data_IF_412808280492
#
_entry.id   IF_412808280492
#
_cell.length_a   1.000
_cell.length_b   1.000
_cell.length_c   1.000
_cell.angle_alpha   90.00
_cell.angle_beta   90.00
_cell.angle_gamma   90.00
#
_symmetry.space_group_name_H-M   'P 1'
#
loop_
_entity.id
_entity.type
_entity.pdbx_description
1 polymer ?
#
# COMPACT_ATOMS: atom_id res chain seq x y z
N UNK A 1 3.22 -0.11 2.63
CA UNK A 1 3.14 -1.42 1.88
C UNK A 1 2.84 -0.99 1.15
N UNK A 2 2.63 -0.95 -0.61
CA UNK A 2 1.27 -1.12 -1.54
C UNK A 2 1.89 -2.74 -1.73
N UNK A 3 0.92 -3.89 -2.33
CA UNK A 3 0.92 -5.08 -2.57
C UNK A 3 1.54 -5.01 -4.29
N UNK A 4 2.56 -4.99 -4.49
CA UNK A 4 3.01 -5.16 -6.19
C UNK A 4 4.07 -6.46 -5.88
N UNK A 5 3.09 -7.52 -6.26
CA UNK A 5 3.79 -8.92 -6.63
C UNK A 5 5.20 -8.65 -7.27
N UNK A 6 5.83 -7.64 -8.33
CA UNK A 6 6.82 -7.25 -8.72
C UNK A 6 7.84 -7.87 -8.00
N UNK A 7 8.12 -6.70 -6.99
CA UNK A 7 9.12 -6.93 -5.35
C UNK A 7 9.27 -8.53 -5.12
N UNK A 8 8.27 -9.33 -5.11
CA UNK A 8 8.61 -11.01 -4.74
C UNK A 8 9.37 -11.54 -5.66
N UNK A 9 8.60 -11.27 -7.20
CA UNK A 9 8.84 -11.76 -8.39
C UNK A 9 10.64 -11.65 -8.24
N UNK A 10 11.01 -10.45 -8.64
CA UNK A 10 12.35 -9.91 -8.46
C UNK A 10 13.26 -10.55 -7.54
N UNK A 11 12.60 -10.84 -5.98
CA UNK A 11 13.47 -11.03 -4.86
C UNK A 11 13.67 -12.86 -4.50
N UNK A 12 12.33 -13.53 -5.19
CA UNK A 12 12.27 -14.84 -5.84
C UNK A 12 12.95 -15.26 -7.02
N UNK A 13 13.41 -14.21 -7.86
CA UNK A 13 14.06 -14.45 -9.31
C UNK A 13 12.95 -15.58 -9.94
N UNK A 14 11.86 -15.17 -10.35
CA UNK A 14 10.79 -15.75 -10.54
C UNK A 14 10.88 -15.49 -12.41
N UNK A 15 10.85 -16.37 -13.38
CA UNK A 15 10.85 -16.15 -14.54
C UNK A 15 9.61 -15.98 -15.62
N UNK A 16 9.41 -15.43 -16.10
CA UNK A 16 7.80 -15.27 -17.21
C UNK A 16 7.84 -16.19 -18.22
N UNK A 17 7.13 -17.11 -18.16
CA UNK A 17 6.65 -18.35 -19.30
C UNK A 17 7.13 -19.32 -18.98
N UNK A 18 7.81 -19.52 -17.02
CA UNK A 18 8.70 -20.59 -16.86
C UNK A 18 7.89 -20.86 -15.37
N UNK A 19 7.62 -20.09 -14.43
CA UNK A 19 7.15 -19.61 -12.95
C UNK A 19 6.00 -19.24 -13.25
N UNK A 20 5.38 -18.24 -14.20
CA UNK A 20 4.01 -17.83 -13.71
C UNK A 20 4.07 -17.27 -15.16
N UNK A 21 2.88 -17.06 -15.66
CA UNK A 21 2.09 -16.60 -17.11
C UNK A 21 1.57 -15.32 -17.20
N UNK A 22 1.26 -14.40 -16.49
CA UNK A 22 1.12 -12.89 -16.18
C UNK A 22 0.98 -12.76 -14.59
N UNK A 23 1.08 -11.22 -14.33
CA UNK A 23 0.93 -10.55 -12.89
C UNK A 23 -0.01 -9.25 -13.31
N UNK A 24 -0.92 -9.10 -11.87
CA UNK A 24 -1.90 -8.39 -12.24
C UNK A 24 -1.64 -7.42 -10.40
N UNK A 25 -1.48 -5.78 -10.42
CA UNK A 25 -1.07 -5.33 -9.40
C UNK A 25 -2.03 -4.92 -9.04
N UNK A 26 -2.42 -4.86 -7.56
CA UNK A 26 -3.83 -4.65 -7.44
C UNK A 26 -3.88 -3.02 -7.40
N UNK A 27 -2.05 -2.56 -6.97
CA UNK A 27 -2.20 -0.85 -6.41
C UNK A 27 -2.60 0.07 -7.66
N UNK A 28 -2.51 -0.96 -9.36
CA UNK A 28 -2.51 0.23 -10.17
C UNK A 28 -4.23 -0.10 -10.05
N UNK A 29 -4.84 -1.37 -9.82
CA UNK A 29 -6.52 -0.95 -9.88
C UNK A 29 -7.25 0.29 -9.37
N UNK A 30 -6.24 -0.16 -8.24
CA UNK A 30 -7.19 1.40 -6.96
C UNK A 30 -6.45 2.79 -6.93
N UNK A 31 -5.46 3.00 -7.62
CA UNK A 31 -4.57 4.43 -7.95
C UNK A 31 -5.39 5.19 -8.25
N UNK A 32 -5.56 6.64 -7.34
CA UNK A 32 -6.47 7.75 -8.02
C UNK A 32 -5.99 8.59 -8.11
N UNK A 33 -6.24 9.55 -8.79
CA UNK A 33 -5.34 10.93 -9.24
C UNK A 33 -6.13 12.05 -7.75
N UNK A 34 -5.22 12.39 -7.09
CA UNK A 34 -6.15 13.64 -6.33
C UNK A 34 -5.48 14.86 -6.07
N UNK A 35 -6.82 15.43 -6.68
CA UNK A 35 -6.85 16.96 -7.07
C UNK A 35 -6.07 17.90 -6.24
N UNK A 36 -5.85 17.70 -4.72
CA UNK A 36 -5.79 18.72 -3.83
C UNK A 36 -4.41 18.58 -3.30
N UNK A 37 -3.31 17.50 -3.90
CA UNK A 37 -2.05 17.23 -4.06
C UNK A 37 -1.57 17.40 -5.58
N UNK A 38 -2.17 17.17 -6.25
CA UNK A 38 -2.07 16.63 -7.84
C UNK A 38 -1.00 16.07 -8.27
N UNK A 39 -1.34 14.94 -7.42
CA UNK A 39 -0.78 13.86 -7.73
C UNK A 39 -1.41 12.42 -7.79
N UNK A 40 -0.69 11.22 -8.42
CA UNK A 40 -1.40 9.54 -7.85
C UNK A 40 -1.05 9.78 -6.52
N UNK A 41 -2.39 8.80 -6.22
CA UNK A 41 -2.65 8.84 -4.99
C UNK A 41 -2.90 6.69 -4.92
N UNK A 42 -1.52 6.43 -4.61
CA UNK A 42 -1.76 4.53 -4.35
C UNK A 42 -1.97 4.57 -2.33
N UNK A 43 -2.84 3.22 -2.66
CA UNK A 43 -3.10 2.89 -1.28
C UNK A 43 -2.50 1.59 -0.63
N UNK A 44 -2.02 1.39 0.59
CA UNK A 44 -1.62 -0.05 0.82
C UNK A 44 -2.39 -0.92 1.17
N UNK A 45 -2.36 -2.35 0.90
CA UNK A 45 -3.28 -3.71 1.35
C UNK A 45 -4.15 -3.28 2.43
N UNK A 46 -3.19 -3.18 3.54
CA UNK A 46 -3.76 -2.74 4.34
C UNK A 46 -5.10 -2.05 4.90
N UNK A 47 -4.71 -0.50 3.83
CA UNK A 47 -5.55 0.18 3.61
C UNK A 47 -7.12 -0.44 2.77
N UNK A 48 -6.48 -0.71 1.40
CA UNK A 48 -7.51 -1.49 0.74
C UNK A 48 -8.60 -2.37 1.55
N UNK A 49 -7.96 -3.31 1.99
CA UNK A 49 -8.67 -4.37 3.18
C UNK A 49 -9.57 -3.87 4.09
N UNK A 50 -8.89 -2.79 4.83
CA UNK A 50 -9.90 -2.44 5.90
C UNK A 50 -11.08 -1.32 5.57
N UNK A 51 -10.63 -1.21 4.35
CA UNK A 51 -11.55 0.15 3.53
C UNK A 51 -13.08 -0.84 2.78
N UNK A 52 -12.36 -1.66 1.77
CA UNK A 52 -12.93 -2.60 0.78
C UNK A 52 -13.43 -3.71 1.62
N UNK A 53 -12.90 -4.41 2.49
CA UNK A 53 -13.14 -5.51 2.70
C UNK A 53 -14.07 -5.80 4.32
N UNK A 54 -13.67 -4.66 4.86
CA UNK A 54 -13.50 -4.40 6.58
C UNK A 54 -12.99 -5.37 7.39
N UNK A 55 -12.06 -5.76 6.86
CA UNK A 55 -10.62 -6.47 6.96
C UNK A 55 -9.94 -5.72 7.99
N UNK A 56 -9.10 -6.08 8.91
CA UNK A 56 -7.94 -5.00 9.87
C UNK A 56 -6.47 -6.05 9.43
N UNK A 57 -6.18 -6.38 8.58
CA UNK A 57 -4.77 -6.75 8.20
C UNK A 57 -3.57 -6.32 10.07
N UNK A 58 -3.98 -5.10 10.32
CA UNK A 58 -3.08 -4.57 10.85
C UNK A 58 -3.23 -4.96 12.73
N UNK A 59 -4.51 -5.68 13.12
CA UNK A 59 -4.59 -6.07 14.51
C UNK A 59 -3.87 -7.15 15.32
N UNK A 60 -3.29 -7.36 14.57
CA UNK A 60 -2.23 -8.68 15.07
C UNK A 60 -0.95 -8.28 15.16
N UNK A 61 -0.32 -7.68 15.66
CA UNK A 61 1.37 -7.11 15.99
C UNK A 61 2.19 -8.26 14.84
N UNK A 62 1.67 -8.37 13.78
CA UNK A 62 2.68 -8.59 12.80
C UNK A 62 1.88 -8.69 11.48
N UNK A 63 2.66 -8.79 10.89
CA UNK A 63 2.11 -8.88 9.15
C UNK A 63 2.18 -10.46 8.63
N UNK A 64 0.89 -11.06 8.76
CA UNK A 64 0.87 -12.33 8.41
C UNK A 64 0.77 -12.77 6.52
N UNK A 65 1.55 -12.99 5.90
CA UNK A 65 1.99 -12.94 4.78
C UNK A 65 0.57 -14.02 3.84
N UNK A 66 0.35 -15.19 4.80
CA UNK A 66 -0.67 -15.62 4.76
C UNK A 66 -2.56 -15.10 4.17
N UNK A 67 -2.54 -13.92 5.34
CA UNK A 67 -3.77 -12.92 5.57
C UNK A 67 -3.37 -11.72 4.54
N UNK A 68 -2.71 -11.15 3.98
CA UNK A 68 -2.30 -9.96 3.30
C UNK A 68 -2.34 -10.90 1.67
N UNK A 69 -2.02 -12.15 1.41
CA UNK A 69 -2.43 -12.96 0.36
C UNK A 69 -3.84 -13.15 0.16
N UNK A 70 -4.63 -13.79 1.05
CA UNK A 70 -5.86 -13.95 1.01
C UNK A 70 -7.15 -12.62 0.72
N UNK A 71 -6.55 -11.36 1.36
CA UNK A 71 -7.43 -10.42 1.58
C UNK A 71 -6.66 -9.87 -0.19
N UNK A 72 -5.87 -10.05 -0.49
CA UNK A 72 -4.90 -9.72 -2.01
C UNK A 72 -6.22 -10.31 -3.15
N UNK A 73 -5.86 -11.67 -2.44
CA UNK A 73 -7.28 -12.38 -3.59
C UNK A 73 -8.23 -12.15 -3.65
N UNK A 74 -9.12 -11.66 -2.20
CA UNK A 74 -10.68 -11.41 -2.30
C UNK A 74 -10.88 -10.17 -2.92
N UNK A 75 -9.60 -9.20 -3.36
CA UNK A 75 -9.70 -7.84 -3.72
C UNK A 75 -9.79 -8.49 -5.21
N UNK A 76 -9.28 -9.28 -5.57
CA UNK A 76 -9.03 -9.41 -6.98
C UNK A 76 -10.54 -10.45 -7.32
N UNK A 77 -11.10 -11.00 -6.59
CA UNK A 77 -11.98 -12.10 -7.20
C UNK A 77 -13.52 -10.98 -6.83
N UNK A 78 -13.64 -9.80 -6.07
CA UNK A 78 -14.46 -9.11 -6.04
C UNK A 78 -14.28 -7.57 -7.11
N UNK A 79 -13.40 -7.50 -7.30
CA UNK A 79 -13.37 -6.60 -8.78
C UNK A 79 -13.14 -7.10 -10.15
N UNK A 80 -12.40 -8.07 -9.95
CA UNK A 80 -11.75 -8.50 -11.53
C UNK A 80 -12.85 -8.14 -12.58
N UNK A 81 -14.06 -8.10 -12.43
CA UNK A 81 -14.67 -8.04 -13.86
C UNK A 81 -16.04 -7.06 -13.25
N UNK A 82 -15.59 -5.87 -12.27
CA UNK A 82 -16.65 -4.78 -11.94
C UNK A 82 -16.01 -3.37 -12.03
N UNK A 83 -15.92 -2.99 -13.48
CA UNK A 83 -15.42 -1.73 -13.09
C UNK A 83 -16.08 -0.61 -12.71
N UNK A 84 -17.26 -0.60 -12.60
CA UNK A 84 -18.52 0.44 -11.74
C UNK A 84 -17.85 0.45 -10.02
N UNK A 85 -17.87 -0.76 -9.84
CA UNK A 85 -16.86 -1.20 -8.39
C UNK A 85 -15.75 -0.77 -7.85
N UNK A 86 -15.22 -0.65 -8.95
CA UNK A 86 -13.39 -0.34 -8.81
C UNK A 86 -13.56 1.22 -8.76
N UNK A 87 -14.71 1.88 -9.48
CA UNK A 87 -14.65 3.40 -9.64
C UNK A 87 -14.91 3.99 -7.87
N UNK A 88 -16.36 2.76 -7.42
CA UNK A 88 -16.82 3.26 -5.92
C UNK A 88 -15.64 3.47 -5.11
N UNK A 89 -14.94 2.12 -5.02
CA UNK A 89 -13.56 1.46 -4.45
C UNK A 89 -12.77 3.25 -4.34
N UNK A 90 -11.99 3.12 -5.35
CA UNK A 90 -11.44 4.53 -5.54
C UNK A 90 -12.18 5.78 -5.01
N UNK A 91 -13.31 6.53 -4.96
CA UNK A 91 -14.10 7.43 -4.20
C UNK A 91 -14.11 6.79 -2.75
N UNK A 92 -14.20 5.65 -2.30
CA UNK A 92 -14.27 5.49 -0.93
C UNK A 92 -12.71 5.59 -0.15
N UNK A 93 -11.51 5.05 -1.32
CA UNK A 93 -10.02 5.10 -0.31
C UNK A 93 -9.71 6.83 -0.45
N UNK A 94 -10.21 7.21 -1.49
CA UNK A 94 -9.74 8.99 -1.23
C UNK A 94 -10.62 9.44 -0.49
N UNK A 95 -11.62 9.40 -0.05
CA UNK A 95 -12.45 9.84 0.64
C UNK A 95 -11.95 9.64 1.83
N UNK A 96 -11.48 8.29 2.67
CA UNK A 96 -11.22 8.14 3.80
C UNK A 96 -9.75 8.14 4.14
N UNK A 97 -9.80 8.82 5.32
CA UNK A 97 -8.28 9.28 5.54
C UNK A 97 -7.68 7.43 6.18
N UNK A 98 -6.22 7.74 5.89
CA UNK A 98 -5.84 6.50 5.93
C UNK A 98 -5.31 6.37 7.74
N UNK A 99 -5.14 5.17 7.89
CA UNK A 99 -4.67 5.21 9.52
C UNK A 99 -3.00 5.68 9.97
N UNK A 100 -3.12 6.69 11.02
CA UNK A 100 -1.73 7.06 11.62
C UNK A 100 -0.86 5.85 11.03
N UNK A 101 0.85 6.08 10.31
CA UNK A 101 1.63 5.18 10.41
C UNK A 101 2.44 5.74 12.12
N UNK A 102 2.87 4.83 12.50
CA UNK A 102 4.13 5.16 13.64
C UNK A 102 4.96 5.54 13.89
N UNK A 103 5.14 6.44 12.85
CA UNK A 103 6.53 7.35 12.20
C UNK A 103 5.31 8.76 12.76
N UNK A 104 4.35 8.92 12.19
CA UNK A 104 3.46 10.29 11.98
C UNK A 104 3.08 10.15 13.55
N UNK A 105 2.85 8.91 14.28
CA UNK A 105 2.35 9.06 15.76
C UNK A 105 3.17 9.66 16.38
N UNK A 106 4.67 9.59 16.63
CA UNK A 106 5.75 9.72 17.23
C UNK A 106 6.06 11.21 16.60
N UNK A 107 5.65 11.84 16.00
CA UNK A 107 6.05 12.90 14.91
C UNK A 107 7.19 12.72 14.48
N UNK A 108 7.53 11.75 13.67
CA UNK A 108 8.92 11.13 13.07
C UNK A 108 10.03 11.51 13.71
N UNK A 109 9.77 11.09 15.27
CA UNK A 109 10.88 11.13 16.48
C UNK A 109 10.37 10.24 17.34
N UNK A 110 11.07 8.66 17.73
CA UNK A 110 11.19 7.67 18.32
C UNK A 110 12.02 7.43 19.08
N UNK A 111 12.22 8.34 20.22
CA UNK A 111 13.34 7.99 21.87
C UNK A 111 14.77 8.31 20.78
N UNK A 112 14.74 9.81 20.28
CA UNK A 112 15.81 10.70 19.62
C UNK A 112 15.99 10.01 18.47
N UNK A 113 15.64 8.71 17.72
CA UNK A 113 15.91 7.83 16.65
C UNK A 113 14.81 8.93 15.73
N UNK A 114 15.70 9.67 14.46
CA UNK A 114 14.49 10.38 13.39
C UNK A 114 14.05 9.14 12.38
N UNK A 115 12.76 9.55 12.26
CA UNK A 115 11.76 8.35 11.32
C UNK A 115 11.45 9.08 10.58
N UNK A 116 12.01 10.05 9.24
CA UNK A 116 11.31 11.08 8.82
C UNK A 116 12.49 10.52 7.66
N UNK A 117 12.43 9.36 7.29
CA UNK A 117 13.52 9.18 6.33
C UNK A 117 13.11 9.24 4.22
N UNK A 118 11.51 9.79 4.69
CA UNK A 118 10.87 9.88 3.40
C UNK A 118 10.56 11.24 3.63
N UNK A 119 10.29 12.18 4.55
CA UNK A 119 10.17 13.31 4.81
C UNK A 119 10.88 14.19 5.19
N UNK A 120 11.72 15.18 4.41
CA UNK A 120 13.02 15.36 4.33
C UNK A 120 12.59 16.66 5.07
N UNK A 121 11.15 17.42 5.21
CA UNK A 121 10.69 18.66 6.31
C UNK A 121 10.77 18.11 7.78
N UNK A 122 10.80 17.21 7.83
CA UNK A 122 10.56 16.25 9.32
C UNK A 122 11.80 15.77 9.80
N UNK A 123 13.01 15.90 9.29
CA UNK A 123 14.08 15.59 9.39
C UNK A 123 14.98 16.09 10.49
N UNK A 124 15.50 15.61 11.83
CA UNK A 124 16.34 15.74 12.53
C UNK A 124 17.67 15.09 12.64
N UNK A 125 18.34 14.25 11.36
CA UNK A 125 19.53 13.67 11.85
C UNK A 125 20.23 14.14 10.87
N UNK A 126 19.55 15.07 9.39
CA UNK A 126 20.44 15.73 8.74
C UNK A 126 20.97 14.50 7.26
N UNK A 127 20.40 13.52 7.32
CA UNK A 127 20.78 12.23 6.35
C UNK A 127 20.18 12.25 5.48
N UNK A 128 20.51 12.04 4.34
CA UNK A 128 19.90 12.09 2.82
C UNK A 128 18.32 11.49 2.60
N UNK A 129 17.61 11.73 2.71
CA UNK A 129 16.14 11.45 2.38
C UNK A 129 15.96 10.41 1.35
N UNK A 130 15.31 9.06 1.57
CA UNK A 130 15.44 8.17 0.75
C UNK A 130 14.14 8.44 -0.36
N UNK A 131 14.72 8.40 -1.82
CA UNK A 131 14.01 9.06 -2.59
C UNK A 131 13.34 7.69 -3.26
N UNK A 132 11.89 8.57 -3.12
CA UNK A 132 11.11 7.12 -3.93
C UNK A 132 11.10 7.02 -5.51
N UNK A 133 12.32 6.14 -5.43
CA UNK A 133 12.52 5.30 -7.33
C UNK A 133 11.03 4.54 -7.40
#
# INVERSE_FOLDING_TARGET
MFQSPKRDVKWLKLEKGVHYSYMIDLSDWFKVYNPRFGSMNFFSLAHEAWILLNIDLNAQNGHLAMEDAKAAMQLYIKYKDNEKGKEDARRRLLKTRPRMTPAKACNYNYEGVCLAGFFKQMCTCNRPSLSNN
#
